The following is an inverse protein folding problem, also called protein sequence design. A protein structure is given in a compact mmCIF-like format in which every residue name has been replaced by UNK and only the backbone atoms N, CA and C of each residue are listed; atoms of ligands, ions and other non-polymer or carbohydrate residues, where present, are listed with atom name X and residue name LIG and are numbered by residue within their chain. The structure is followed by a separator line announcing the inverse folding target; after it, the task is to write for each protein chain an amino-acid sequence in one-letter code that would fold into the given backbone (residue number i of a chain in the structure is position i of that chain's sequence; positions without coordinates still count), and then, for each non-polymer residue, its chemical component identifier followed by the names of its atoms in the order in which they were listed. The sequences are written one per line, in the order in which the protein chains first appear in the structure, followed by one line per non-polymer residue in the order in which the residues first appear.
data_IF_504437198368
#
_entry.id   IF_504437198368
#
_cell.length_a   1.000
_cell.length_b   1.000
_cell.length_c   1.000
_cell.angle_alpha   90.00
_cell.angle_beta   90.00
_cell.angle_gamma   90.00
#
_symmetry.space_group_name_H-M   'P 1'
#
loop_
_entity.id
_entity.type
_entity.pdbx_description
1 polymer ?
#
# COMPACT_ATOMS: atom_id res chain seq x y z
N UNK A 1 18.81 -10.84 -0.14
CA UNK A 1 18.68 -9.59 0.00
C UNK A 1 18.21 -9.18 1.48
N UNK A 2 17.28 -10.01 2.02
CA UNK A 2 16.43 -9.36 3.36
C UNK A 2 16.87 -9.37 4.49
N UNK A 3 17.97 -10.56 4.68
CA UNK A 3 18.96 -11.34 5.56
C UNK A 3 20.15 -10.23 5.26
N UNK A 4 20.50 -9.61 4.37
CA UNK A 4 21.61 -9.00 4.43
C UNK A 4 21.40 -7.28 5.17
N UNK A 5 19.83 -6.92 4.49
CA UNK A 5 19.46 -5.67 5.59
C UNK A 5 19.81 -5.61 7.13
N UNK A 6 18.95 -6.81 6.96
CA UNK A 6 18.73 -7.07 8.91
C UNK A 6 20.23 -6.95 9.68
N UNK A 7 21.22 -8.07 8.92
CA UNK A 7 22.39 -8.26 9.70
C UNK A 7 23.22 -6.74 9.85
N UNK A 8 23.27 -5.63 8.71
CA UNK A 8 23.60 -4.40 8.71
C UNK A 8 23.06 -3.77 9.96
N UNK A 9 21.59 -3.45 9.90
CA UNK A 9 20.90 -3.04 10.98
C UNK A 9 20.94 -2.96 12.03
N UNK A 10 20.40 -4.39 12.55
CA UNK A 10 20.11 -5.15 13.69
C UNK A 10 21.49 -5.90 14.08
N UNK A 11 21.69 -4.94 15.44
CA UNK A 11 22.67 -5.96 16.55
C UNK A 11 21.98 -6.87 17.28
N UNK A 12 22.77 -8.41 17.15
CA UNK A 12 22.20 -9.34 17.08
C UNK A 12 21.00 -10.44 16.73
N UNK A 13 21.41 -9.79 15.56
CA UNK A 13 19.81 -10.16 14.89
C UNK A 13 19.21 -11.40 15.04
N UNK A 14 20.16 -12.62 15.63
CA UNK A 14 19.71 -14.23 15.87
C UNK A 14 19.03 -14.07 16.44
N UNK A 15 19.08 -13.71 18.30
CA UNK A 15 18.18 -13.47 19.28
C UNK A 15 17.08 -12.68 19.48
N UNK A 16 15.87 -13.45 18.33
CA UNK A 16 14.92 -12.72 18.28
C UNK A 16 14.13 -13.02 19.54
N UNK A 17 14.10 -13.63 20.72
CA UNK A 17 13.97 -13.52 21.88
C UNK A 17 14.07 -12.23 22.85
N UNK A 18 15.09 -11.97 22.28
CA UNK A 18 15.34 -10.56 23.20
C UNK A 18 14.42 -9.67 22.40
N UNK A 19 13.69 -8.77 23.94
CA UNK A 19 12.46 -7.86 23.62
C UNK A 19 13.12 -7.00 23.03
N UNK A 20 14.34 -6.17 23.36
CA UNK A 20 14.97 -5.00 22.69
C UNK A 20 15.67 -5.71 21.07
N UNK A 21 15.92 -6.91 20.39
CA UNK A 21 16.11 -7.39 19.42
C UNK A 21 14.77 -7.40 18.40
N UNK A 22 13.91 -7.81 19.18
CA UNK A 22 12.44 -7.90 18.79
C UNK A 22 11.91 -6.56 17.93
N UNK A 23 11.57 -5.72 19.11
CA UNK A 23 11.77 -3.95 18.96
C UNK A 23 12.91 -3.34 17.74
N UNK A 24 13.79 -3.73 17.88
CA UNK A 24 14.34 -3.17 16.65
C UNK A 24 14.34 -3.82 15.46
N UNK A 25 13.54 -4.95 15.49
CA UNK A 25 13.14 -5.50 14.23
C UNK A 25 11.84 -4.52 13.93
N UNK A 26 10.78 -4.57 14.53
CA UNK A 26 9.59 -3.74 14.55
C UNK A 26 9.80 -2.44 13.96
N UNK A 27 10.85 -1.50 14.70
CA UNK A 27 11.01 -0.21 13.96
C UNK A 27 12.20 -0.21 12.85
N UNK A 28 12.25 -1.00 12.42
CA UNK A 28 13.27 -1.12 10.85
C UNK A 28 12.39 -1.70 10.26
N UNK A 29 11.64 -2.55 10.33
CA UNK A 29 10.28 -2.68 9.04
C UNK A 29 9.68 -1.76 9.13
N UNK A 30 8.75 -1.18 10.49
CA UNK A 30 8.59 0.41 9.98
C UNK A 30 8.95 1.40 9.28
N UNK A 31 9.88 1.81 9.54
CA UNK A 31 10.62 2.65 8.68
C UNK A 31 11.05 2.42 7.09
N UNK A 32 11.42 0.66 6.85
CA UNK A 32 11.35 0.61 5.45
C UNK A 32 10.14 0.73 4.80
N UNK A 33 8.49 0.32 5.80
CA UNK A 33 8.08 0.45 4.97
C UNK A 33 7.21 2.46 5.09
N UNK A 34 7.54 2.83 5.83
CA UNK A 34 7.56 4.28 5.62
C UNK A 34 8.50 5.01 4.40
N UNK A 35 9.42 4.22 4.30
CA UNK A 35 10.56 5.08 3.27
C UNK A 35 9.76 4.26 1.51
N UNK A 36 9.41 3.17 1.51
CA UNK A 36 8.73 2.55 0.35
C UNK A 36 7.33 3.63 -0.05
N UNK A 37 6.60 3.93 1.07
CA UNK A 37 5.12 3.99 0.99
C UNK A 37 5.73 5.53 0.19
N UNK A 38 6.37 6.36 1.01
CA UNK A 38 6.71 7.76 0.79
C UNK A 38 7.41 7.41 -0.75
N UNK A 39 8.48 6.62 -1.57
CA UNK A 39 8.75 6.55 -3.05
C UNK A 39 7.75 6.48 -3.49
N UNK A 40 6.91 5.39 -3.64
CA UNK A 40 5.90 4.84 -4.28
C UNK A 40 4.73 6.73 -3.89
N UNK A 41 4.70 7.09 -3.44
CA UNK A 41 3.73 8.24 -2.84
C UNK A 41 4.44 9.05 -3.99
N UNK A 42 5.35 9.76 -3.91
CA UNK A 42 5.92 11.15 -4.82
C UNK A 42 6.44 10.23 -6.13
N UNK A 43 6.70 9.25 -6.77
CA UNK A 43 6.57 8.40 -7.89
C UNK A 43 5.67 8.60 -8.79
N UNK A 44 4.07 8.06 -7.99
CA UNK A 44 2.96 8.20 -8.67
C UNK A 44 2.34 9.73 -8.23
N UNK A 45 2.88 10.64 -7.02
CA UNK A 45 2.79 12.12 -7.33
C UNK A 45 2.84 12.93 -8.79
N UNK A 46 4.34 12.44 -9.02
CA UNK A 46 4.79 13.47 -10.11
C UNK A 46 4.06 12.35 -10.99
N UNK A 47 4.27 11.26 -11.35
CA UNK A 47 3.63 11.05 -12.86
C UNK A 47 2.03 11.52 -13.00
N UNK A 48 1.38 11.07 -12.00
CA UNK A 48 0.02 11.54 -12.05
C UNK A 48 -0.33 13.18 -12.36
N UNK A 49 0.48 13.85 -11.37
CA UNK A 49 0.08 15.31 -12.08
C UNK A 49 0.63 15.68 -13.40
N UNK A 50 2.39 15.12 -14.32
CA UNK A 50 2.30 15.70 -15.05
C UNK A 50 1.72 15.03 -15.96
N UNK A 51 1.29 13.74 -15.89
CA UNK A 51 -0.11 12.97 -16.79
C UNK A 51 -1.67 13.30 -17.05
N UNK A 52 -1.79 14.53 -16.03
CA UNK A 52 -2.86 15.10 -15.48
C UNK A 52 -3.89 13.85 -15.01
N UNK A 53 -3.37 12.52 -14.90
CA UNK A 53 -4.29 11.30 -14.65
C UNK A 53 -4.85 11.04 -13.17
N UNK A 54 -5.91 11.35 -13.16
CA UNK A 54 -6.77 11.74 -10.92
C UNK A 54 -6.74 9.92 -11.09
N UNK A 55 -6.36 9.07 -11.93
CA UNK A 55 -6.14 7.85 -11.64
C UNK A 55 -4.98 7.37 -10.56
N UNK A 56 -3.82 7.87 -11.20
CA UNK A 56 -2.70 7.96 -10.78
C UNK A 56 -2.59 8.55 -9.45
N UNK A 57 -3.18 9.95 -9.34
CA UNK A 57 -2.75 10.57 -8.55
C UNK A 57 -3.55 9.88 -6.92
N UNK A 58 -4.77 9.46 -6.58
CA UNK A 58 -5.67 8.81 -6.22
C UNK A 58 -4.52 7.80 -5.85
N UNK A 59 -4.08 6.64 -7.01
CA UNK A 59 -3.32 5.74 -5.98
C UNK A 59 -1.97 6.11 -5.22
N UNK A 60 -1.51 7.18 -6.04
CA UNK A 60 -0.57 7.96 -4.84
C UNK A 60 -0.92 8.54 -2.99
N UNK A 61 -2.32 8.79 -3.05
CA UNK A 61 -3.06 9.35 -2.11
C UNK A 61 -2.68 7.78 -0.96
N UNK A 62 -3.39 7.08 -1.74
CA UNK A 62 -3.52 5.28 -1.04
C UNK A 62 -2.32 5.11 -0.22
N UNK A 63 -0.89 5.13 -1.25
CA UNK A 63 0.76 5.25 -0.91
C UNK A 63 0.75 5.79 0.70
N UNK A 64 -0.06 7.48 0.69
CA UNK A 64 0.28 8.09 1.79
C UNK A 64 -0.53 7.59 3.38
N UNK A 65 -1.51 7.04 2.84
CA UNK A 65 -2.22 6.28 3.50
C UNK A 65 -1.07 4.88 4.29
N UNK A 66 -1.04 4.40 3.50
CA UNK A 66 0.29 3.37 4.22
C UNK A 66 1.29 3.56 4.69
N UNK A 67 1.80 4.79 4.37
CA UNK A 67 2.77 5.12 5.08
C UNK A 67 2.34 5.85 6.48
N UNK A 68 1.24 6.09 6.92
CA UNK A 68 0.55 6.65 8.16
C UNK A 68 0.57 5.14 8.74
N UNK A 69 -0.24 3.96 8.04
CA UNK A 69 0.15 2.72 9.09
C UNK A 69 1.02 2.39 9.24
N UNK A 70 1.95 2.92 8.63
CA UNK A 70 3.74 2.36 9.01
C UNK A 70 4.28 2.94 10.13
N UNK A 71 3.97 4.65 10.12
CA UNK A 71 4.14 5.10 11.22
C UNK A 71 3.12 5.13 12.53
N UNK A 72 2.04 4.34 12.52
CA UNK A 72 1.77 4.00 13.85
C UNK A 72 2.19 2.75 14.30
N UNK A 73 2.44 1.89 13.25
CA UNK A 73 3.31 0.77 13.61
C UNK A 73 4.95 1.20 14.09
N UNK A 74 5.55 2.42 13.52
CA UNK A 74 6.84 2.28 14.16
C UNK A 74 6.51 3.37 15.50
N UNK A 75 5.30 3.97 15.94
CA UNK A 75 5.26 4.70 17.09
C UNK A 75 4.82 3.38 18.36
N UNK A 76 4.00 1.85 17.95
CA UNK A 76 3.72 1.34 18.74
C UNK A 76 4.77 0.52 19.05
N UNK A 77 5.73 0.22 18.60
CA UNK A 77 7.16 -0.24 18.52
C UNK A 77 7.93 0.70 19.56
N UNK A 78 7.94 1.85 18.99
CA UNK A 78 8.65 2.85 20.01
C UNK A 78 8.04 2.96 21.48
N UNK A 79 6.46 2.77 21.65
CA UNK A 79 5.95 2.83 23.00
C UNK A 79 6.10 1.30 23.74
N UNK A 80 6.15 0.84 22.90
CA UNK A 80 6.31 -0.61 23.67
C UNK A 80 7.86 -1.29 24.14
N UNK A 81 8.55 -0.18 23.16
CA UNK A 81 10.40 -0.67 24.10
C UNK A 81 10.34 0.55 25.29
N UNK A 82 9.57 0.90 25.71
CA UNK A 82 9.79 1.88 27.21
C UNK A 82 9.69 0.81 28.57
N UNK A 83 10.32 1.66 29.23
CA UNK A 83 10.44 0.34 30.69
C UNK A 83 8.99 0.25 31.61
N UNK A 84 9.00 -0.38 32.58
CA UNK A 84 8.11 -0.76 33.71
C UNK A 84 8.32 0.90 34.15
N UNK A 85 7.13 1.62 34.47
CA UNK A 85 7.10 2.67 35.13
C UNK A 85 6.24 2.58 36.32
N UNK A 86 5.71 3.28 37.22
CA UNK A 86 5.07 3.01 38.68
C UNK A 86 3.31 2.85 38.00
N UNK A 87 2.72 3.66 36.78
CA UNK A 87 1.76 3.52 36.12
C UNK A 87 1.46 2.06 35.60
N UNK A 88 2.59 1.95 34.77
CA UNK A 88 2.44 0.21 34.08
C UNK A 88 3.86 -0.04 34.53
N UNK A 89 3.45 -1.09 35.79
CA UNK A 89 4.32 -1.86 36.64
C UNK A 89 4.94 -3.24 35.76
N UNK A 90 3.95 -3.45 34.85
CA UNK A 90 4.88 -4.67 33.79
C UNK A 90 4.87 -4.05 32.40
N UNK A 91 5.52 -3.23 32.53
CA UNK A 91 6.03 -2.63 31.36
C UNK A 91 4.58 -1.85 30.12
N UNK A 92 5.59 -1.88 28.79
CA UNK A 92 4.38 -0.63 27.79
C UNK A 92 4.41 -1.92 26.79
N UNK A 93 4.81 -3.07 26.87
CA UNK A 93 4.52 -4.37 25.59
C UNK A 93 3.26 -4.12 24.76
N UNK A 94 2.49 -4.14 25.72
CA UNK A 94 0.91 -3.87 25.28
C UNK A 94 0.10 -2.81 23.58
N UNK A 95 0.98 -2.06 23.79
CA UNK A 95 1.11 -0.71 22.96
C UNK A 95 1.42 -1.39 21.43
N UNK A 96 1.92 -2.27 21.24
CA UNK A 96 2.24 -3.13 20.06
C UNK A 96 1.25 -3.86 19.18
N UNK A 97 0.37 -4.45 20.29
CA UNK A 97 -0.59 -5.33 19.36
C UNK A 97 -1.87 -4.13 19.61
N UNK A 98 -1.83 -2.45 20.21
CA UNK A 98 -3.03 -1.67 20.05
C UNK A 98 -2.51 -0.91 18.66
N UNK A 99 -1.56 -0.93 18.59
CA UNK A 99 -0.46 -0.46 17.36
C UNK A 99 -1.65 -1.27 16.08
N UNK A 100 -1.31 -2.60 16.58
CA UNK A 100 -1.47 -3.93 15.71
C UNK A 100 -3.03 -3.11 15.32
N UNK A 101 -3.83 -3.34 16.20
CA UNK A 101 -5.66 -2.89 15.96
C UNK A 101 -5.76 -1.79 15.58
N UNK A 102 -4.67 -0.79 15.86
CA UNK A 102 -5.35 0.19 14.62
C UNK A 102 -4.94 0.16 13.67
N UNK A 103 -3.81 -0.91 12.83
CA UNK A 103 -3.65 -0.91 11.86
C UNK A 103 -4.52 -1.34 11.18
N UNK A 104 -4.72 -2.30 11.76
CA UNK A 104 -6.09 -3.17 11.18
C UNK A 104 -7.25 -2.91 11.25
N UNK A 105 -7.48 -1.59 11.83
CA UNK A 105 -8.82 -0.69 12.20
C UNK A 105 -8.44 0.21 10.55
N UNK A 106 -7.69 0.98 10.28
CA UNK A 106 -7.56 1.31 9.33
C UNK A 106 -7.21 0.56 7.65
N UNK A 107 -6.73 -0.69 7.81
CA UNK A 107 -6.87 -1.27 6.37
C UNK A 107 -8.29 -1.68 5.89
N UNK A 108 -9.43 -1.95 7.28
CA UNK A 108 -10.68 -2.06 7.35
C UNK A 108 -11.45 -1.16 6.80
N UNK A 109 -11.05 0.17 7.06
CA UNK A 109 -11.60 1.44 6.83
C UNK A 109 -11.56 1.47 4.97
N UNK A 110 -10.30 1.69 4.90
CA UNK A 110 -9.64 1.42 3.22
C UNK A 110 -10.32 0.36 2.52
N UNK A 111 -9.83 -0.82 3.15
CA UNK A 111 -11.25 -1.91 2.37
C UNK A 111 -12.20 -1.60 1.98
N UNK A 112 -12.90 -1.25 2.85
CA UNK A 112 -14.65 -0.58 2.72
C UNK A 112 -14.72 0.51 1.35
N UNK A 113 -14.10 1.79 1.54
CA UNK A 113 -13.72 2.64 1.05
C UNK A 113 -13.15 2.13 -0.97
N UNK A 114 -12.53 1.01 -0.45
CA UNK A 114 -11.78 0.46 -2.25
C UNK A 114 -12.82 -0.08 -2.71
N UNK A 115 -13.61 -0.58 -2.08
CA UNK A 115 -15.06 -1.51 -2.17
C UNK A 115 -16.17 -0.58 -3.11
N UNK A 116 -16.68 0.20 -2.64
CA UNK A 116 -16.93 1.28 -2.29
C UNK A 116 -16.82 1.97 -3.91
N UNK A 117 -16.21 2.49 -4.45
CA UNK A 117 -14.83 2.70 -5.47
C UNK A 117 -14.86 2.15 -6.11
N UNK A 118 -14.73 1.06 -6.12
CA UNK A 118 -14.56 -0.43 -7.36
C UNK A 118 -16.12 -0.82 -7.88
N UNK A 119 -16.84 -0.52 -7.23
CA UNK A 119 -18.45 -0.34 -7.06
C UNK A 119 -18.53 0.34 -7.86
N UNK A 120 -18.70 1.55 -7.33
CA UNK A 120 -19.19 2.84 -8.45
C UNK A 120 -18.49 2.53 -10.07
N UNK A 121 -17.01 2.60 -10.18
CA UNK A 121 -16.11 1.99 -11.72
C UNK A 121 -17.20 1.06 -12.51
N UNK A 122 -17.69 0.01 -11.58
CA UNK A 122 -18.27 -1.07 -12.24
C UNK A 122 -19.68 -0.41 -12.30
N UNK A 123 -20.79 0.22 -11.73
CA UNK A 123 -21.61 0.82 -12.66
C UNK A 123 -21.59 2.08 -13.38
N UNK A 124 -20.06 2.83 -12.99
CA UNK A 124 -20.06 4.08 -14.31
C UNK A 124 -19.02 3.60 -14.25
N UNK A 125 -18.62 3.00 -15.96
CA UNK A 125 -17.33 2.83 -16.58
C UNK A 125 -17.03 4.05 -16.97
N UNK A 126 -15.55 4.44 -16.33
CA UNK A 126 -14.86 5.29 -16.73
C UNK A 126 -13.41 4.93 -18.16
N UNK A 127 -13.59 5.47 -18.79
CA UNK A 127 -12.20 5.33 -19.76
C UNK A 127 -11.05 5.17 -18.91
N UNK A 128 -10.39 3.96 -18.94
CA UNK A 128 -8.81 4.09 -18.64
C UNK A 128 -7.68 4.32 -19.42
N UNK A 129 -7.76 5.55 -18.98
CA UNK A 129 -5.95 6.06 -20.26
C UNK A 129 -4.79 5.16 -20.09
N UNK A 130 -4.63 4.41 -21.33
CA UNK A 130 -3.79 3.88 -21.16
C UNK A 130 -2.63 4.79 -21.97
N UNK A 131 -1.80 4.23 -20.46
CA UNK A 131 0.24 4.88 -21.09
C UNK A 131 1.62 4.23 -20.71
N UNK A 132 1.99 4.02 -21.42
CA UNK A 132 3.91 3.23 -21.08
C UNK A 132 4.23 4.21 -19.86
N UNK A 133 3.95 4.81 -19.55
CA UNK A 133 4.19 5.74 -18.28
C UNK A 133 3.67 5.19 -17.41
N UNK A 134 1.88 5.22 -17.33
CA UNK A 134 1.43 4.29 -16.17
C UNK A 134 1.71 2.82 -15.94
N UNK A 135 1.35 1.97 -17.35
CA UNK A 135 2.42 0.79 -16.88
C UNK A 135 3.85 0.71 -16.54
N UNK A 136 4.47 1.25 -16.52
CA UNK A 136 6.03 1.34 -15.95
C UNK A 136 5.77 1.56 -14.55
N UNK A 137 5.01 2.75 -14.19
CA UNK A 137 4.56 2.95 -12.88
C UNK A 137 3.96 1.93 -12.14
N UNK A 138 3.25 1.58 -12.46
CA UNK A 138 2.02 0.38 -12.05
C UNK A 138 2.90 -0.99 -11.68
N UNK A 139 3.50 -1.29 -12.77
CA UNK A 139 4.49 -1.83 -12.32
C UNK A 139 5.62 -2.20 -11.64
N UNK A 140 6.88 -0.95 -11.32
CA UNK A 140 7.74 -0.59 -10.49
C UNK A 140 6.90 -0.90 -8.77
N UNK A 141 4.99 -0.52 -8.67
CA UNK A 141 4.62 -0.25 -7.91
C UNK A 141 4.49 -1.67 -7.09
N UNK A 142 4.08 -2.76 -8.21
CA UNK A 142 3.68 -3.97 -7.78
C UNK A 142 4.64 -5.05 -7.22
N UNK A 143 6.54 -4.57 -8.08
CA UNK A 143 7.67 -4.74 -7.55
C UNK A 143 7.79 -4.45 -5.60
N UNK A 144 8.04 -3.24 -5.81
CA UNK A 144 7.96 -2.79 -4.50
C UNK A 144 6.93 -3.21 -3.30
N UNK A 145 6.10 -3.35 -3.40
CA UNK A 145 4.77 -3.35 -2.47
C UNK A 145 5.47 -5.44 -2.68
N UNK A 146 5.39 -6.07 -3.56
CA UNK A 146 5.71 -7.46 -3.67
C UNK A 146 6.93 -7.63 -2.38
N UNK A 147 7.72 -6.91 -2.83
CA UNK A 147 9.30 -6.85 -1.73
C UNK A 147 8.77 -6.63 -0.19
N UNK A 148 8.06 -5.37 -0.26
CA UNK A 148 7.58 -5.41 1.35
C UNK A 148 6.98 -5.85 1.66
N UNK A 149 5.97 -6.63 1.24
CA UNK A 149 4.94 -7.90 1.73
C UNK A 149 5.68 -8.90 1.80
N UNK A 150 6.63 -9.37 1.43
CA UNK A 150 7.57 -10.67 1.51
C UNK A 150 8.62 -10.36 2.64
N UNK A 151 9.05 -9.08 2.77
CA UNK A 151 9.90 -8.59 3.92
C UNK A 151 8.93 -8.41 5.09
N UNK A 152 7.74 -7.73 5.22
CA UNK A 152 7.19 -7.94 6.43
C UNK A 152 6.73 -8.97 6.69
N UNK A 153 6.54 -10.30 5.91
CA UNK A 153 5.86 -11.40 6.27
C UNK A 153 7.18 -12.15 7.18
N UNK A 154 8.39 -12.33 6.43
CA UNK A 154 9.11 -13.07 6.93
C UNK A 154 9.49 -12.08 8.29
N UNK A 155 9.85 -10.69 8.23
CA UNK A 155 10.21 -10.12 9.90
C UNK A 155 8.88 -9.98 10.78
N UNK A 156 7.77 -10.11 10.68
CA UNK A 156 7.12 -10.61 11.16
C UNK A 156 7.05 -11.59 11.80
N UNK A 157 6.98 -13.13 11.35
CA UNK A 157 6.75 -14.07 11.66
C UNK A 157 7.71 -14.54 12.67
N UNK A 158 9.38 -14.06 12.02
CA UNK A 158 10.41 -14.33 13.16
C UNK A 158 10.46 -13.26 14.49
N UNK A 159 9.56 -12.62 14.37
CA UNK A 159 9.67 -11.90 15.91
C UNK A 159 7.92 -11.98 16.62
N UNK A 160 7.25 -12.86 15.66
CA UNK A 160 5.68 -13.31 16.07
C UNK A 160 4.83 -11.95 16.36
N UNK A 161 5.11 -10.78 15.49
CA UNK A 161 4.53 -9.85 15.36
C UNK A 161 3.46 -9.93 14.56
N UNK A 162 1.88 -9.65 15.01
CA UNK A 162 0.63 -9.24 14.51
C UNK A 162 0.66 -7.67 13.17
N UNK A 163 1.17 -6.99 14.19
CA UNK A 163 1.22 -5.98 13.44
C UNK A 163 1.94 -5.98 12.23
N UNK A 164 3.23 -6.15 12.06
CA UNK A 164 4.32 -6.75 10.76
C UNK A 164 3.29 -7.76 9.84
N UNK A 165 2.92 -8.40 10.54
CA UNK A 165 1.91 -9.33 9.45
C UNK A 165 0.52 -8.47 8.87
N UNK A 166 -0.38 -7.77 9.69
CA UNK A 166 -1.41 -7.17 9.30
C UNK A 166 -0.39 -6.07 7.97
N UNK A 167 0.50 -5.41 8.08
CA UNK A 167 0.94 -4.52 6.92
C UNK A 167 1.59 -5.09 5.61
N UNK A 168 1.84 -6.48 5.95
CA UNK A 168 2.31 -7.43 4.93
C UNK A 168 1.20 -7.94 4.60
N UNK A 169 -0.03 -8.09 4.75
CA UNK A 169 -1.57 -8.52 4.26
C UNK A 169 -1.62 -7.30 3.48
N UNK A 170 -2.06 -6.42 4.48
CA UNK A 170 -2.23 -4.80 3.18
C UNK A 170 -1.43 -4.61 2.04
N UNK A 171 0.11 -4.62 2.09
CA UNK A 171 0.97 -4.73 0.97
C UNK A 171 0.62 -5.38 -0.28
N UNK A 172 0.06 -7.24 0.30
CA UNK A 172 0.06 -8.15 -0.76
C UNK A 172 -1.72 -7.44 -1.73
N UNK A 173 -2.74 -7.13 -0.85
CA UNK A 173 -3.80 -6.75 -1.64
C UNK A 173 -3.79 -5.27 -2.23
N UNK A 174 -2.62 -4.77 -1.80
CA UNK A 174 -2.23 -3.70 -2.78
C UNK A 174 -1.91 -4.32 -4.38
N UNK A 175 -0.99 -5.49 -4.13
CA UNK A 175 -0.19 -5.98 -5.64
C UNK A 175 -1.19 -6.81 -6.26
N UNK A 176 -2.36 -7.00 -5.55
CA UNK A 176 -3.55 -7.97 -6.11
C UNK A 176 -4.34 -6.39 -7.09
N UNK A 177 -4.80 -5.31 -6.18
CA UNK A 177 -5.55 -4.74 -6.73
C UNK A 177 -4.70 -3.63 -8.05
N UNK A 178 -3.55 -3.76 -7.75
CA UNK A 178 -2.45 -2.95 -8.54
C UNK A 178 -2.48 -3.80 -9.91
N UNK A 179 -2.61 -4.98 -9.57
CA UNK A 179 -2.14 -6.32 -10.80
C UNK A 179 -3.56 -6.31 -11.46
N UNK A 180 -4.74 -6.13 -10.66
CA UNK A 180 -6.09 -6.38 -11.30
C UNK A 180 -6.45 -4.96 -12.38
N UNK A 181 -5.92 -3.72 -11.68
CA UNK A 181 -5.66 -2.55 -12.43
C UNK A 181 -4.99 -2.62 -13.90
N UNK A 182 -3.72 -3.12 -14.21
CA UNK A 182 -2.40 -3.40 -14.98
C UNK A 182 -3.18 -4.09 -16.46
N UNK A 183 -3.85 -5.18 -15.41
CA UNK A 183 -4.18 -6.22 -16.40
C UNK A 183 -5.55 -5.94 -17.38
N UNK A 184 -6.42 -5.15 -16.73
CA UNK A 184 -7.57 -4.36 -17.17
C UNK A 184 -6.80 -3.44 -18.31
N UNK A 185 -6.20 -2.60 -17.93
CA UNK A 185 -5.51 -1.40 -18.74
C UNK A 185 -4.97 -2.19 -19.96
N UNK A 186 -3.97 -3.33 -19.84
CA UNK A 186 -3.43 -3.84 -20.92
C UNK A 186 -4.69 -4.92 -22.01
N UNK A 187 -5.46 -5.24 -21.24
CA UNK A 187 -6.24 -5.90 -21.61
C UNK A 187 -7.28 -4.85 -22.78
N UNK A 188 -7.50 -3.72 -22.18
CA UNK A 188 -8.12 -3.01 -22.98
C UNK A 188 -7.31 -2.17 -24.40
N UNK A 189 -6.34 -2.13 -24.27
CA UNK A 189 -5.49 -1.46 -24.73
C UNK A 189 -5.41 -2.70 -26.02
N UNK A 190 -4.92 -3.84 -26.10
CA UNK A 190 -5.00 -4.89 -27.26
C UNK A 190 -6.50 -5.21 -27.37
N UNK A 191 -7.44 -5.96 -27.15
CA UNK A 191 -8.46 -6.21 -27.41
C UNK A 191 -9.73 -4.98 -28.22
N UNK A 192 -8.84 -3.64 -27.55
CA UNK A 192 -9.98 -2.79 -28.63
C UNK A 192 -10.89 -2.33 -27.73
N UNK A 193 -11.18 -2.69 -27.03
CA UNK A 193 -12.80 -2.42 -25.97
C UNK A 193 -12.40 -1.07 -25.41
N UNK A 194 -12.42 -0.08 -26.72
CA UNK A 194 -12.71 0.97 -26.23
C UNK A 194 -14.59 0.95 -25.76
N UNK A 195 -14.63 1.56 -24.25
CA UNK A 195 -16.35 1.74 -23.76
C UNK A 195 -16.12 2.78 -24.38
N UNK A 196 -17.47 1.70 -25.37
CA UNK A 196 -18.64 2.80 -26.56
C UNK A 196 -18.98 4.00 -26.04
N UNK A 197 -17.84 5.28 -26.36
CA UNK A 197 -17.94 6.89 -25.31
C UNK A 197 -19.83 7.47 -26.28
N UNK A 198 -20.34 7.04 -25.39
CA UNK A 198 -21.17 7.75 -25.26
C UNK A 198 -21.30 9.32 -26.12
N UNK A 199 -20.76 9.61 -26.33
CA UNK A 199 -19.79 10.79 -27.08
C UNK A 199 -20.22 10.72 -28.56
N UNK A 200 -19.68 9.57 -28.88
CA UNK A 200 -19.94 9.54 -30.68
C UNK A 200 -21.45 8.73 -31.03
N UNK A 201 -22.15 8.31 -30.00
CA UNK A 201 -23.74 8.43 -30.38
C UNK A 201 -24.48 8.86 -30.76
N UNK A 202 -24.11 10.60 -29.61
CA UNK A 202 -24.77 12.18 -29.90
C UNK A 202 -24.04 12.50 -30.94
N UNK A 203 -23.11 12.79 -31.43
CA UNK A 203 -22.75 13.36 -32.50
C UNK A 203 -23.34 12.71 -33.68
N UNK A 204 -23.37 11.46 -33.84
CA UNK A 204 -24.15 10.77 -34.77
C UNK A 204 -25.97 11.57 -34.89
N UNK A 205 -26.14 11.78 -33.39
CA UNK A 205 -27.60 11.99 -32.90
C UNK A 205 -27.86 13.33 -33.85
N UNK A 206 -26.90 14.67 -33.57
CA UNK A 206 -26.80 15.93 -34.29
C UNK A 206 -26.92 16.20 -35.81
N UNK A 207 -25.65 15.61 -36.23
CA UNK A 207 -26.13 15.50 -37.45
C UNK A 207 -27.27 15.14 -38.90
N UNK A 208 -28.21 14.15 -38.03
CA UNK A 208 -29.15 13.76 -38.49
C UNK A 208 -30.46 14.74 -38.78
N UNK A 209 -30.36 15.73 -37.39
CA UNK A 209 -31.38 17.01 -37.64
C UNK A 209 -31.29 18.00 -38.34
N UNK A 210 -30.20 17.98 -39.13
CA UNK A 210 -29.78 19.16 -39.70
C UNK A 210 -30.54 18.96 -41.36
N UNK A 211 -31.16 18.26 -42.03
CA UNK A 211 -31.53 17.94 -42.96
C UNK A 211 -33.33 18.30 -43.23
#
# INVERSE_FOLDING_TARGET
MTKLLIKRFIKDYENTQNSDVRTAYGKFSSIVGIVCNAILFISKLIVGTLSASVSITADAVNNLSDASSSIISLLGFKLASRPADEEHPYGHGRYEYLSGLMVAVLIMVIGVELFKSSLDKVLHPSAVEFSWVTVGVLSFSILLKTWMALFNTKTGKMINSNTLIATAADSRNDVITTGAVLAAAILSHFVGFEPVSYTHLRAHETGRNLV
#
